data_IF_315326110069
#
_entry.id   IF_315326110069
#
_cell.length_a   1.000
_cell.length_b   1.000
_cell.length_c   1.000
_cell.angle_alpha   90.00
_cell.angle_beta   90.00
_cell.angle_gamma   90.00
#
_symmetry.space_group_name_H-M   'P 1'
#
loop_
_entity.id
_entity.type
_entity.pdbx_description
1 polymer ?
#
# COMPACT_ATOMS: atom_id res chain seq x y z
N UNK A 1 -8.12 -10.04 -19.75
CA UNK A 1 -9.34 -11.50 -18.92
C UNK A 1 -9.02 -11.34 -17.57
N UNK A 2 -10.41 -10.74 -17.27
CA UNK A 2 -10.31 -10.44 -15.02
C UNK A 2 -10.78 -11.74 -14.68
N UNK A 3 -9.57 -12.20 -13.91
CA UNK A 3 -9.34 -13.48 -12.88
C UNK A 3 -10.12 -13.60 -11.43
N UNK A 4 -10.67 -14.36 -10.89
CA UNK A 4 -10.96 -14.63 -9.84
C UNK A 4 -10.84 -15.31 -8.82
N UNK A 5 -9.92 -15.17 -7.62
CA UNK A 5 -9.29 -16.38 -7.15
C UNK A 5 -10.27 -16.10 -5.38
N UNK A 6 -10.87 -17.04 -5.46
CA UNK A 6 -11.36 -17.32 -3.74
C UNK A 6 -10.58 -17.77 -2.96
N UNK A 7 -9.66 -17.28 -2.14
CA UNK A 7 -9.38 -18.35 -1.13
C UNK A 7 -10.12 -18.11 0.55
N UNK A 8 -10.48 -19.38 0.82
CA UNK A 8 -11.47 -20.12 2.16
C UNK A 8 -10.28 -19.23 3.43
N UNK A 9 -10.95 -18.73 4.21
CA UNK A 9 -10.05 -18.64 5.00
C UNK A 9 -10.48 -18.98 6.54
N UNK A 10 -9.89 -19.99 6.92
CA UNK A 10 -9.76 -21.23 7.83
C UNK A 10 -9.39 -20.43 9.21
N UNK A 11 -10.06 -21.02 10.63
CA UNK A 11 -9.99 -20.60 11.59
C UNK A 11 -8.45 -20.25 11.64
N UNK A 12 -7.50 -21.09 10.98
CA UNK A 12 -6.01 -20.65 11.30
C UNK A 12 -5.26 -19.90 10.30
N UNK A 13 -5.70 -19.09 9.55
CA UNK A 13 -5.54 -18.31 8.17
C UNK A 13 -5.84 -17.37 8.79
N UNK A 14 -7.13 -17.21 9.19
CA UNK A 14 -7.58 -15.77 9.95
C UNK A 14 -6.99 -16.00 10.83
N UNK A 15 -6.51 -16.61 11.96
CA UNK A 15 -5.39 -16.51 13.06
C UNK A 15 -4.29 -15.81 12.31
N UNK A 16 -4.37 -16.06 11.58
CA UNK A 16 -2.75 -15.81 10.73
C UNK A 16 -2.61 -14.46 10.51
N UNK A 17 -4.14 -14.16 9.77
CA UNK A 17 -4.20 -12.76 9.56
C UNK A 17 -4.44 -12.19 10.46
N UNK A 18 -4.97 -12.76 11.68
CA UNK A 18 -5.62 -11.77 12.71
C UNK A 18 -5.20 -11.61 14.40
N UNK A 19 -3.84 -13.03 14.37
CA UNK A 19 -3.17 -13.17 15.61
C UNK A 19 -2.04 -11.84 16.19
N UNK A 20 -1.31 -11.65 14.94
CA UNK A 20 -0.88 -9.94 15.07
C UNK A 20 -2.14 -9.72 15.90
N UNK A 21 -2.07 -8.41 16.61
CA UNK A 21 -3.14 -7.29 16.79
C UNK A 21 -2.76 -6.25 15.72
N UNK A 22 -2.94 -7.18 14.60
CA UNK A 22 -2.85 -6.12 12.73
C UNK A 22 -3.78 -5.57 12.80
N UNK A 23 -3.65 -4.08 13.34
CA UNK A 23 -4.42 -3.02 12.97
C UNK A 23 -5.09 -2.62 12.02
N UNK A 24 -6.37 -2.38 10.99
CA UNK A 24 -6.49 -2.53 10.13
C UNK A 24 -5.56 -1.89 8.76
N UNK A 25 -4.47 -1.15 9.27
CA UNK A 25 -3.23 -0.88 8.95
C UNK A 25 -2.40 -2.32 7.88
N UNK A 26 -2.81 -3.00 8.91
CA UNK A 26 -1.46 -4.08 8.42
C UNK A 26 -3.07 -5.09 6.92
N UNK A 27 -3.84 -4.61 7.03
CA UNK A 27 -4.84 -4.93 6.14
C UNK A 27 -4.77 -4.54 4.40
N UNK A 28 -4.90 -2.92 4.93
CA UNK A 28 -4.61 -1.83 4.06
C UNK A 28 -3.08 -1.83 3.74
N UNK A 29 -2.29 -2.43 4.25
CA UNK A 29 -0.74 -2.50 3.65
C UNK A 29 -0.67 -3.57 2.82
N UNK A 30 -1.24 -4.72 3.13
CA UNK A 30 -1.08 -5.87 2.33
C UNK A 30 -2.00 -5.51 0.56
N UNK A 31 -3.41 -4.57 0.88
CA UNK A 31 -4.17 -4.05 -0.18
C UNK A 31 -3.25 -3.44 -1.14
N UNK A 32 -2.60 -2.38 -0.66
CA UNK A 32 -1.78 -1.36 -1.17
C UNK A 32 -0.44 -1.96 -1.55
N UNK A 33 0.02 -2.92 -1.52
CA UNK A 33 1.12 -3.68 -1.66
C UNK A 33 0.34 -4.32 -3.31
N UNK A 34 -0.97 -4.90 -3.23
CA UNK A 34 -1.24 -5.69 -4.09
C UNK A 34 -1.60 -5.01 -5.00
N UNK A 35 -2.59 -3.74 -5.11
CA UNK A 35 -2.93 -2.70 -6.00
C UNK A 35 -2.22 -2.37 -6.86
N UNK A 36 -0.57 -1.81 -6.28
CA UNK A 36 0.65 -1.73 -7.04
C UNK A 36 0.91 -2.83 -7.87
N UNK A 37 0.39 -3.91 -7.88
CA UNK A 37 0.26 -5.03 -9.11
C UNK A 37 -0.29 -5.16 -9.87
N UNK A 38 -1.51 -4.28 -9.36
CA UNK A 38 -2.93 -4.74 -10.44
C UNK A 38 -3.52 -5.40 -10.33
N UNK A 39 -3.78 -5.79 -8.77
CA UNK A 39 -4.58 -7.21 -7.89
C UNK A 39 -5.29 -6.52 -6.98
N UNK A 40 -6.53 -6.11 -7.00
CA UNK A 40 -7.70 -5.81 -5.65
C UNK A 40 -8.13 -7.11 -4.73
N UNK A 41 -7.78 -6.63 -3.41
CA UNK A 41 -7.66 -7.33 -2.89
C UNK A 41 -8.95 -7.04 -1.82
N UNK A 42 -9.57 -7.90 -1.26
CA UNK A 42 -11.28 -8.07 -0.92
C UNK A 42 -11.22 -8.65 0.17
N UNK A 43 -12.11 -8.83 1.39
CA UNK A 43 -12.56 -10.21 2.19
C UNK A 43 -13.96 -9.80 1.94
N UNK A 44 -14.36 -11.28 1.65
CA UNK A 44 -15.98 -11.78 1.34
C UNK A 44 -16.43 -12.24 2.64
N UNK A 45 -17.74 -12.25 3.21
CA UNK A 45 -18.34 -12.81 4.28
C UNK A 45 -19.43 -13.65 3.99
N UNK A 46 -19.97 -15.20 3.51
CA UNK A 46 -20.66 -15.60 3.14
C UNK A 46 -21.09 -16.52 3.86
N UNK A 47 -22.79 -16.29 4.15
CA UNK A 47 -23.44 -16.98 5.09
C UNK A 47 -23.48 -18.35 4.28
N UNK A 48 -23.34 -19.48 5.33
CA UNK A 48 -23.55 -20.94 5.74
C UNK A 48 -24.84 -20.64 4.69
N UNK A 49 -25.26 -22.25 4.07
CA UNK A 49 -26.18 -22.61 3.25
C UNK A 49 -27.27 -23.58 4.83
N UNK A 50 -26.84 -23.75 5.55
CA UNK A 50 -27.60 -24.32 6.61
C UNK A 50 -27.91 -22.71 7.54
N UNK A 51 -27.76 -21.64 7.53
CA UNK A 51 -27.85 -20.37 7.98
C UNK A 51 -27.18 -20.46 9.77
N UNK A 52 -26.34 -21.39 9.94
CA UNK A 52 -25.64 -21.65 10.96
C UNK A 52 -23.97 -21.23 10.91
N UNK A 53 -23.68 -20.27 10.33
CA UNK A 53 -22.29 -19.94 10.25
C UNK A 53 -21.88 -18.73 9.49
N UNK A 54 -20.72 -17.97 9.45
CA UNK A 54 -20.13 -17.28 8.55
C UNK A 54 -18.88 -17.79 8.26
N UNK A 55 -18.49 -17.96 6.64
CA UNK A 55 -17.55 -18.59 5.91
C UNK A 55 -16.85 -16.76 5.92
N UNK A 56 -15.58 -16.87 5.84
CA UNK A 56 -14.94 -15.66 4.99
C UNK A 56 -13.53 -16.48 4.04
N UNK A 57 -13.73 -15.08 3.24
CA UNK A 57 -13.07 -15.35 2.06
C UNK A 57 -12.52 -14.51 1.40
N UNK A 58 -11.06 -14.34 1.51
CA UNK A 58 -10.03 -13.43 0.31
C UNK A 58 -9.97 -13.56 -0.77
N UNK A 59 -10.51 -12.07 -1.42
CA UNK A 59 -10.75 -12.63 -2.88
C UNK A 59 -10.16 -11.42 -3.79
N UNK A 60 -9.12 -12.32 -4.67
CA UNK A 60 -8.02 -11.32 -5.52
C UNK A 60 -8.75 -11.46 -6.68
N UNK A 61 -9.09 -10.13 -6.96
CA UNK A 61 -9.71 -10.26 -8.69
C UNK A 61 -8.31 -9.12 -9.10
N UNK A 62 -7.88 -9.43 -10.74
CA UNK A 62 -6.87 -9.14 -11.42
C UNK A 62 -7.10 -9.30 -13.07
N UNK A 63 -6.62 -8.03 -13.73
CA UNK A 63 -6.60 -8.50 -15.26
C UNK A 63 -5.03 -9.28 -15.60
N UNK A 64 -4.50 -9.77 -16.40
CA UNK A 64 -3.09 -10.50 -16.74
C UNK A 64 -2.64 -9.25 -17.27
N UNK A 65 -3.40 -8.78 -18.07
CA UNK A 65 -2.77 -8.02 -19.09
C UNK A 65 -2.23 -6.16 -18.38
N UNK A 66 -3.00 -6.04 -17.42
CA UNK A 66 -2.28 -5.02 -15.85
C UNK A 66 -1.58 -5.61 -15.17
N UNK A 67 -1.31 -6.87 -14.56
CA UNK A 67 -0.63 -7.15 -13.79
C UNK A 67 0.70 -7.29 -14.56
N UNK A 68 1.02 -7.41 -15.84
CA UNK A 68 2.13 -7.79 -17.20
C UNK A 68 2.51 -6.29 -17.42
N UNK A 69 1.85 -5.05 -17.86
CA UNK A 69 2.00 -4.19 -17.33
C UNK A 69 2.59 -3.41 -16.35
N UNK A 70 1.74 -3.19 -15.49
CA UNK A 70 2.85 -2.81 -14.02
C UNK A 70 3.26 -3.48 -13.51
N UNK A 71 3.74 -4.90 -13.96
CA UNK A 71 5.37 -5.72 -13.58
C UNK A 71 6.70 -5.19 -14.52
N UNK A 72 5.69 -5.58 -15.72
CA UNK A 72 7.35 -4.57 -16.71
C UNK A 72 7.50 -3.44 -16.83
N UNK A 73 6.44 -2.90 -16.36
CA UNK A 73 6.78 -0.88 -16.10
C UNK A 73 7.72 -0.73 -14.71
N UNK A 74 7.17 -1.59 -13.92
CA UNK A 74 7.95 -1.29 -12.31
C UNK A 74 9.70 -2.65 -12.32
N UNK A 75 9.75 -2.98 -13.08
CA UNK A 75 11.14 -3.81 -13.70
C UNK A 75 12.02 -3.48 -12.84
N UNK A 76 13.43 -3.02 -12.44
CA UNK A 76 14.18 -2.56 -11.98
C UNK A 76 13.96 -1.23 -11.25
N UNK A 77 13.12 -0.86 -11.50
CA UNK A 77 12.75 0.42 -10.78
C UNK A 77 13.02 0.42 -9.19
N UNK A 78 13.39 0.89 -8.31
CA UNK A 78 13.77 1.49 -7.38
C UNK A 78 11.84 1.84 -6.40
N UNK A 79 11.64 1.09 -5.54
CA UNK A 79 10.24 1.79 -5.08
C UNK A 79 10.31 2.70 -4.76
N UNK A 80 8.99 3.44 -5.05
CA UNK A 80 8.89 5.10 -4.98
C UNK A 80 8.27 5.07 -3.34
N UNK A 81 7.73 4.36 -2.31
CA UNK A 81 7.60 3.70 -1.36
C UNK A 81 8.76 3.80 -0.43
N UNK A 82 8.95 4.71 0.62
CA UNK A 82 9.75 4.75 1.79
C UNK A 82 9.58 3.30 2.18
N UNK A 83 10.90 3.36 2.72
CA UNK A 83 11.34 1.75 3.72
C UNK A 83 10.22 1.41 4.55
N UNK A 84 10.28 0.14 4.99
CA UNK A 84 8.98 -0.14 6.17
C UNK A 84 9.61 0.61 7.20
N UNK A 85 10.91 1.16 7.85
CA UNK A 85 11.15 1.37 8.92
C UNK A 85 11.52 3.07 8.39
N UNK A 86 10.58 3.69 7.45
CA UNK A 86 10.40 4.93 7.49
C UNK A 86 9.55 5.81 7.86
N UNK A 87 10.36 7.07 8.80
CA UNK A 87 9.12 7.68 9.36
C UNK A 87 8.05 8.26 9.23
N UNK A 88 8.21 8.62 7.66
CA UNK A 88 6.99 9.32 6.57
C UNK A 88 6.23 8.22 6.21
N UNK A 89 6.14 6.34 6.35
CA UNK A 89 4.93 5.85 5.85
C UNK A 89 4.09 6.09 6.64
N UNK A 90 4.00 5.87 7.60
CA UNK A 90 2.58 6.39 8.31
C UNK A 90 1.88 7.94 8.25
N UNK A 91 2.34 8.97 7.28
CA UNK A 91 2.11 10.26 7.03
C UNK A 91 1.05 10.39 5.65
N UNK A 92 0.36 11.35 5.76
CA UNK A 92 -0.31 11.72 4.54
C UNK A 92 0.56 12.77 4.48
N UNK A 93 0.37 13.35 2.97
CA UNK A 93 1.32 14.21 2.41
C UNK A 93 1.55 15.16 3.20
N UNK A 94 0.85 15.89 3.73
CA UNK A 94 1.03 17.17 4.60
C UNK A 94 1.76 17.26 5.74
N UNK A 95 1.95 15.99 6.51
CA UNK A 95 2.94 15.83 7.81
C UNK A 95 3.69 15.18 6.98
N UNK A 96 4.22 14.47 6.05
CA UNK A 96 5.21 14.38 5.34
C UNK A 96 5.90 15.25 5.32
N UNK A 97 5.71 16.24 4.31
CA UNK A 97 5.94 17.46 4.12
C UNK A 97 6.70 18.52 5.58
N UNK A 98 5.56 18.77 6.30
CA UNK A 98 6.31 19.20 7.77
C UNK A 98 7.44 18.70 8.23
N UNK A 99 7.46 17.22 8.50
CA UNK A 99 8.43 16.48 8.71
C UNK A 99 9.53 17.02 7.81
N UNK A 100 9.50 16.61 6.44
CA UNK A 100 10.83 17.02 5.72
C UNK A 100 11.10 18.40 5.86
N UNK A 101 10.81 19.34 6.14
CA UNK A 101 10.93 21.17 6.14
C UNK A 101 11.53 21.31 7.76
N UNK A 102 11.27 19.95 8.65
CA UNK A 102 11.33 20.30 10.23
C UNK A 102 13.04 19.76 10.49
N UNK A 103 13.63 18.98 9.51
CA UNK A 103 14.90 18.26 9.31
C UNK A 103 15.71 18.19 8.59
N UNK A 104 16.93 17.88 7.92
CA UNK A 104 17.76 17.82 7.57
C UNK A 104 17.79 17.44 5.94
N UNK A 105 18.69 17.59 4.74
CA UNK A 105 18.32 17.30 3.65
C UNK A 105 18.77 15.82 3.56
N UNK A 106 19.65 15.39 4.54
CA UNK A 106 20.36 14.17 4.73
C UNK A 106 19.80 13.21 5.30
N UNK A 107 18.22 13.72 6.48
CA UNK A 107 18.00 12.40 7.20
C UNK A 107 16.53 12.48 6.22
N UNK A 108 16.14 13.77 5.65
CA UNK A 108 15.24 13.52 4.53
C UNK A 108 15.23 12.28 3.33
N UNK A 109 16.63 12.31 2.73
CA UNK A 109 17.20 11.57 2.34
C UNK A 109 17.21 10.03 2.36
N UNK A 110 17.69 9.73 3.09
CA UNK A 110 17.40 8.56 4.51
C UNK A 110 16.30 8.07 4.77
N UNK A 111 15.05 8.91 4.80
CA UNK A 111 13.69 8.56 4.79
C UNK A 111 12.83 8.27 4.10
N UNK A 112 13.09 8.83 2.65
CA UNK A 112 12.64 8.81 1.40
C UNK A 112 13.33 7.41 0.86
N UNK A 113 13.90 6.29 1.86
CA UNK A 113 14.61 5.07 1.14
C UNK A 113 15.92 5.29 0.77
N UNK A 114 16.87 6.19 1.21
CA UNK A 114 18.48 6.35 0.51
C UNK A 114 18.41 6.98 -0.49
N UNK A 115 17.60 7.93 -0.92
CA UNK A 115 17.55 8.37 -2.06
C UNK A 115 18.82 9.38 -2.41
N UNK A 116 18.98 10.10 -3.65
CA UNK A 116 19.95 10.96 -4.03
C UNK A 116 19.16 12.67 -3.70
N UNK A 117 20.21 13.38 -3.65
CA UNK A 117 19.27 14.91 -3.27
C UNK A 117 18.55 15.58 -4.48
N UNK A 118 18.62 15.11 -5.46
CA UNK A 118 18.26 15.65 -6.53
C UNK A 118 16.93 14.85 -6.55
N UNK A 119 16.71 13.53 -6.33
CA UNK A 119 15.15 12.55 -5.85
C UNK A 119 14.62 13.47 -5.16
N UNK A 120 15.20 13.54 -3.95
CA UNK A 120 15.07 14.53 -2.44
C UNK A 120 13.87 15.48 -2.80
N UNK A 121 14.68 16.37 -3.74
CA UNK A 121 13.71 17.73 -4.04
C UNK A 121 12.72 17.47 -5.07
N UNK A 122 12.53 16.45 -5.61
CA UNK A 122 11.74 15.98 -6.68
C UNK A 122 10.55 15.43 -6.20
N UNK A 123 10.73 14.27 -5.11
CA UNK A 123 9.69 13.97 -4.07
C UNK A 123 9.33 14.84 -3.57
N UNK A 124 10.19 15.88 -2.65
CA UNK A 124 9.35 17.02 -2.00
C UNK A 124 8.65 18.07 -3.02
N UNK A 125 9.30 18.23 -3.65
CA UNK A 125 7.94 18.77 -5.01
C UNK A 125 6.45 18.18 -5.38
N UNK A 126 7.11 16.92 -5.11
CA UNK A 126 5.46 16.03 -5.72
C UNK A 126 4.37 16.04 -4.47
N UNK A 127 4.90 15.70 -3.74
CA UNK A 127 4.45 16.31 -1.99
C UNK A 127 3.52 17.68 -1.95
N UNK A 128 4.50 18.31 -1.73
CA UNK A 128 3.85 19.48 -1.90
C UNK A 128 2.20 19.83 -3.08
N UNK A 129 2.48 19.13 -4.48
CA UNK A 129 1.42 19.36 -5.58
C UNK A 129 0.27 18.56 -5.05
N UNK A 130 0.26 17.57 -4.21
CA UNK A 130 -0.13 16.57 -4.00
C UNK A 130 -1.09 17.17 -2.48
N UNK A 131 -0.35 17.91 -1.65
CA UNK A 131 -1.06 18.49 -0.60
C UNK A 131 -2.02 19.57 -0.83
N UNK A 132 -1.06 20.37 -2.23
CA UNK A 132 -2.37 21.27 -2.52
C UNK A 132 -3.62 20.74 -3.43
N UNK A 133 -3.25 19.46 -4.06
CA UNK A 133 -4.60 18.64 -4.72
C UNK A 133 -5.86 18.45 -3.71
N UNK A 134 -4.98 17.21 -2.73
CA UNK A 134 -6.01 17.11 -1.62
C UNK A 134 -4.85 16.51 -0.34
N UNK A 135 -5.07 17.33 0.58
CA UNK A 135 -4.34 17.29 1.59
C UNK A 135 -4.31 15.68 2.66
N UNK A 136 -5.20 15.25 2.61
CA UNK A 136 -5.71 13.65 3.20
C UNK A 136 -5.51 12.55 2.35
N UNK A 137 -4.85 12.85 1.21
CA UNK A 137 -4.32 11.59 0.11
C UNK A 137 -3.16 10.88 1.00
N UNK A 138 -2.94 9.64 1.76
CA UNK A 138 -2.19 8.71 2.24
C UNK A 138 -1.08 7.93 1.22
N UNK A 139 -1.74 8.65 -0.29
CA UNK A 139 -1.79 7.16 -1.32
C UNK A 139 -0.65 8.04 -1.87
N UNK A 140 0.10 9.51 -1.42
CA UNK A 140 1.17 10.16 -1.86
C UNK A 140 2.34 9.29 -3.28
N UNK A 141 2.20 7.69 -2.52
CA UNK A 141 3.49 6.89 -3.09
C UNK A 141 3.47 6.05 -4.34
N UNK A 142 1.62 6.49 -4.77
CA UNK A 142 1.60 5.67 -6.15
C UNK A 142 1.34 6.45 -7.43
N UNK A 143 1.46 7.68 -7.12
CA UNK A 143 1.42 8.33 -8.47
C UNK A 143 2.55 8.39 -9.20
#
# INVERSE_FOLDING_TARGET
MRHYVRLWLDEKLMKSLMKLDGSEEELNDLSDLLSGFGINFEIETLTEEDGKGEIMYAVFTYDDLEVEERRTRNAGRRSKTPSFDSPLRPLDAAHALEWLDSHTVEEGMEALGGVSRAVYYRRKKSLKQIRDDDPTETLWMYR
#
